data_IF_101781125048
#
_entry.id   IF_101781125048
#
_cell.length_a   1.000
_cell.length_b   1.000
_cell.length_c   1.000
_cell.angle_alpha   90.00
_cell.angle_beta   90.00
_cell.angle_gamma   90.00
#
_symmetry.space_group_name_H-M   'P 1'
#
loop_
_entity.id
_entity.type
_entity.pdbx_description
1 polymer ?
#
# COMPACT_ATOMS: atom_id res chain seq x y z
N UNK A 1 -44.85 -6.55 -22.06
CA UNK A 1 -43.33 -5.73 -23.07
C UNK A 1 -41.93 -7.05 -21.72
N UNK A 2 -41.19 -7.77 -22.27
CA UNK A 2 -40.76 -8.06 -21.46
C UNK A 2 -39.55 -7.04 -21.11
N UNK A 3 -38.96 -7.26 -19.90
CA UNK A 3 -37.88 -6.27 -19.32
C UNK A 3 -36.38 -7.24 -19.96
N UNK A 4 -35.71 -6.64 -20.88
CA UNK A 4 -34.60 -7.31 -20.99
C UNK A 4 -33.35 -7.27 -19.93
N UNK A 5 -33.15 -7.97 -19.49
CA UNK A 5 -32.26 -7.95 -18.24
C UNK A 5 -30.91 -8.10 -18.87
N UNK A 6 -30.46 -8.06 -19.74
CA UNK A 6 -29.53 -7.91 -20.74
C UNK A 6 -28.76 -6.76 -20.80
N UNK A 7 -29.79 -5.72 -20.63
CA UNK A 7 -29.23 -4.17 -20.97
C UNK A 7 -28.99 -3.74 -19.41
N UNK A 8 -29.01 -4.74 -18.31
CA UNK A 8 -28.28 -4.07 -17.28
C UNK A 8 -27.12 -4.87 -16.44
N UNK A 9 -26.32 -5.94 -17.33
CA UNK A 9 -25.32 -6.60 -17.10
C UNK A 9 -24.40 -5.63 -17.16
N UNK A 10 -24.33 -4.60 -18.54
CA UNK A 10 -22.97 -3.80 -18.97
C UNK A 10 -22.73 -2.68 -17.74
N UNK A 11 -23.42 -2.04 -17.25
CA UNK A 11 -22.96 -0.80 -16.21
C UNK A 11 -22.32 -1.44 -15.31
N UNK A 12 -22.99 -2.88 -15.05
CA UNK A 12 -22.42 -3.67 -13.52
C UNK A 12 -20.62 -4.21 -13.89
N UNK A 13 -20.87 -4.30 -14.81
CA UNK A 13 -19.29 -5.07 -15.23
C UNK A 13 -18.20 -3.63 -15.56
N UNK A 14 -18.69 -2.38 -16.10
CA UNK A 14 -18.22 -1.56 -15.96
C UNK A 14 -17.72 -0.65 -14.50
N UNK A 15 -18.30 -1.17 -13.61
CA UNK A 15 -18.31 -0.72 -12.11
C UNK A 15 -17.10 -1.18 -11.58
N UNK A 16 -17.06 -2.57 -11.98
CA UNK A 16 -15.71 -3.50 -11.12
C UNK A 16 -14.43 -3.14 -11.99
N UNK A 17 -14.44 -2.90 -13.02
CA UNK A 17 -13.10 -2.08 -13.48
C UNK A 17 -12.29 -0.90 -12.97
N UNK A 18 -12.89 -0.51 -12.75
CA UNK A 18 -12.04 0.26 -11.55
C UNK A 18 -11.00 0.17 -10.91
N UNK A 19 -9.91 0.56 -11.16
CA UNK A 19 -8.59 0.21 -10.22
C UNK A 19 -8.82 1.02 -8.81
N UNK A 20 -8.71 0.02 -7.91
CA UNK A 20 -8.91 0.11 -6.49
C UNK A 20 -7.69 1.17 -6.17
N UNK A 21 -7.65 2.13 -5.00
CA UNK A 21 -6.44 3.03 -5.35
C UNK A 21 -5.30 1.52 -3.99
N UNK A 22 -4.07 1.65 -4.02
CA UNK A 22 -3.71 0.16 -3.47
C UNK A 22 -3.13 1.06 -1.97
N UNK A 23 -3.77 0.67 -1.12
CA UNK A 23 -3.03 1.10 0.44
C UNK A 23 -1.86 0.37 0.55
N UNK A 24 -0.42 1.86 0.92
CA UNK A 24 0.69 1.15 0.89
C UNK A 24 0.61 0.53 2.59
N UNK A 25 1.33 -0.63 2.49
CA UNK A 25 1.95 -1.05 3.50
C UNK A 25 3.46 -1.30 4.16
N UNK A 26 4.06 -0.43 4.60
CA UNK A 26 5.39 -0.22 4.97
C UNK A 26 4.91 -0.34 6.45
N UNK A 27 5.50 -1.35 7.01
CA UNK A 27 5.98 -2.09 8.66
C UNK A 27 7.22 -2.11 8.83
N UNK A 28 7.97 -1.56 9.64
CA UNK A 28 9.40 -1.67 10.09
C UNK A 28 9.30 -3.18 10.50
N UNK A 29 10.57 -3.75 10.27
CA UNK A 29 11.05 -4.96 10.90
C UNK A 29 11.16 -5.34 12.64
N UNK A 30 10.21 -5.97 13.21
CA UNK A 30 11.12 -5.89 14.79
C UNK A 30 12.32 -6.99 15.33
N UNK A 31 13.60 -6.25 14.36
CA UNK A 31 15.04 -6.68 14.29
C UNK A 31 15.59 -5.45 14.78
N UNK A 32 17.17 -5.21 14.91
CA UNK A 32 18.04 -4.44 15.48
C UNK A 32 18.09 -3.52 14.72
N UNK A 33 17.53 -3.10 13.20
CA UNK A 33 17.99 -1.93 12.72
C UNK A 33 17.56 -0.74 13.06
N UNK A 34 16.27 -1.14 14.28
CA UNK A 34 15.52 0.13 14.60
C UNK A 34 14.85 0.99 13.33
N UNK A 35 14.19 0.61 12.77
CA UNK A 35 13.52 1.45 11.47
C UNK A 35 12.38 1.46 12.13
N UNK A 36 12.19 3.45 12.08
CA UNK A 36 10.92 3.43 12.26
C UNK A 36 9.77 3.89 11.53
N UNK A 37 8.62 4.39 11.23
CA UNK A 37 7.41 4.96 10.31
C UNK A 37 6.91 5.28 10.78
N UNK A 38 6.28 6.51 10.31
CA UNK A 38 5.23 7.32 10.54
C UNK A 38 4.41 7.60 9.19
N UNK A 39 3.23 7.48 9.38
CA UNK A 39 2.14 7.60 8.68
C UNK A 39 1.19 9.62 9.17
N UNK A 40 1.52 10.13 8.37
CA UNK A 40 1.03 11.76 8.24
C UNK A 40 -0.77 11.77 7.44
N UNK A 41 -0.81 10.52 7.08
CA UNK A 41 -2.24 10.45 6.13
C UNK A 41 -1.73 10.58 4.72
N UNK A 42 -0.58 11.28 4.02
CA UNK A 42 -0.31 11.63 2.64
C UNK A 42 1.02 10.76 2.69
N UNK A 43 1.71 10.98 3.97
CA UNK A 43 3.27 10.40 3.40
C UNK A 43 3.40 9.60 4.36
N UNK A 44 4.76 8.74 4.07
CA UNK A 44 5.25 8.01 4.65
C UNK A 44 6.64 8.47 5.29
N UNK A 45 6.98 8.61 6.48
CA UNK A 45 8.39 9.34 7.12
C UNK A 45 9.12 7.75 7.77
N UNK A 46 9.89 7.41 7.02
CA UNK A 46 10.78 6.35 7.36
C UNK A 46 12.49 7.08 8.02
N UNK A 47 12.62 7.13 9.41
CA UNK A 47 13.70 7.60 10.22
C UNK A 47 13.89 6.52 11.05
N UNK A 48 15.24 6.35 11.91
CA UNK A 48 16.06 5.62 12.18
C UNK A 48 17.24 5.00 11.25
N UNK A 49 16.91 3.59 11.50
CA UNK A 49 17.93 2.84 10.77
C UNK A 49 19.52 2.52 11.83
N UNK A 50 20.07 1.51 11.01
CA UNK A 50 21.23 1.55 11.57
C UNK A 50 22.44 1.27 10.76
N UNK A 51 23.30 2.01 11.34
CA UNK A 51 24.72 2.75 10.41
C UNK A 51 25.58 1.51 10.53
N UNK A 52 25.97 0.99 9.75
CA UNK A 52 27.08 0.13 9.21
C UNK A 52 28.42 0.98 8.30
N UNK A 53 29.63 1.56 8.95
CA UNK A 53 30.41 2.01 7.86
C UNK A 53 29.87 3.28 7.57
N UNK A 54 29.66 3.84 6.35
CA UNK A 54 29.24 4.85 5.40
C UNK A 54 27.78 4.20 4.92
N UNK A 55 27.16 3.17 5.25
CA UNK A 55 25.95 2.89 4.93
C UNK A 55 24.95 2.87 5.81
N UNK A 56 23.28 3.06 5.45
CA UNK A 56 22.40 3.42 6.32
C UNK A 56 21.73 2.27 6.03
N UNK A 57 21.31 1.53 7.08
CA UNK A 57 20.23 0.30 6.73
C UNK A 57 18.88 0.14 7.33
N UNK A 58 17.91 0.34 6.54
CA UNK A 58 16.46 -0.23 6.88
C UNK A 58 16.22 -1.63 6.67
N UNK A 59 15.37 -1.86 7.56
CA UNK A 59 14.46 -3.24 7.28
C UNK A 59 12.92 -3.23 7.54
N UNK A 60 11.89 -3.51 6.76
CA UNK A 60 10.91 -3.81 6.71
C UNK A 60 10.68 -5.38 6.81
N UNK A 61 9.54 -5.30 7.59
CA UNK A 61 8.35 -6.71 7.49
C UNK A 61 7.84 -6.80 6.03
N UNK A 62 7.20 -5.65 5.78
CA UNK A 62 5.97 -5.24 4.24
C UNK A 62 6.98 -4.07 3.83
N UNK A 63 6.97 -4.13 2.53
CA UNK A 63 7.37 -2.47 2.14
C UNK A 63 6.64 -2.68 0.21
N UNK A 64 5.30 -2.19 0.26
CA UNK A 64 4.67 -2.34 -1.18
C UNK A 64 3.75 -0.73 -1.23
N UNK A 65 2.97 -0.27 -2.27
CA UNK A 65 2.56 0.66 -2.77
C UNK A 65 1.33 0.17 -3.00
#
# INVERSE_FOLDING_TARGET
MPISIARHLLPLALFTALPYPAIAQITPAPDGTHTQVQFDGQTYQIDGGTQAGANLFHSFQQFGL
#
